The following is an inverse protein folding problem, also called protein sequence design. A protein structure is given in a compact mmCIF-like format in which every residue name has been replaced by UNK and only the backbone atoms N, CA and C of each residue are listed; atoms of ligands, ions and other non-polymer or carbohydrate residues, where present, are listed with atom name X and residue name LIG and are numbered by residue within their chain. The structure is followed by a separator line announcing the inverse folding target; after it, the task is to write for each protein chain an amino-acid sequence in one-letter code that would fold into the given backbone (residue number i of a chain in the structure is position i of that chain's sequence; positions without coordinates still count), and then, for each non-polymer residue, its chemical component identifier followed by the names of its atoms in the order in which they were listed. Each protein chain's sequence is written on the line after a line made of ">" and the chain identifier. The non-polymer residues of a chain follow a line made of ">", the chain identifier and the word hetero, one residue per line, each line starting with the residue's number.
data_IF_527272869738
#
_entry.id   IF_527272869738
#
_cell.length_a   1.000
_cell.length_b   1.000
_cell.length_c   1.000
_cell.angle_alpha   90.00
_cell.angle_beta   90.00
_cell.angle_gamma   90.00
#
_symmetry.space_group_name_H-M   'P 1'
#
loop_
_entity.id
_entity.type
_entity.pdbx_description
1 polymer ?
#
# COMPACT_ATOMS: atom_id res chain seq x y z
N UNK A 1 10.67 -0.66 -13.90
CA UNK A 1 9.90 -1.23 -13.27
C UNK A 1 11.37 -2.22 -12.55
N UNK A 2 11.89 -2.84 -13.30
CA UNK A 2 13.15 -3.73 -12.53
C UNK A 2 14.15 -2.93 -11.65
N UNK A 3 14.17 -1.87 -11.63
CA UNK A 3 15.23 -0.92 -11.05
C UNK A 3 13.94 -0.81 -9.41
N UNK A 4 12.77 -0.70 -9.66
CA UNK A 4 12.03 -0.68 -8.16
C UNK A 4 12.12 -1.92 -7.74
N UNK A 5 11.86 -2.80 -8.46
CA UNK A 5 11.96 -4.39 -7.59
C UNK A 5 13.36 -4.21 -6.86
N UNK A 6 14.51 -4.22 -7.70
CA UNK A 6 15.54 -4.50 -7.00
C UNK A 6 15.56 -3.51 -5.40
N UNK A 7 15.09 -2.15 -5.70
CA UNK A 7 14.60 -1.46 -4.23
C UNK A 7 14.02 -2.20 -3.33
N UNK A 8 12.62 -2.82 -3.80
CA UNK A 8 11.53 -3.42 -3.20
C UNK A 8 12.76 -4.91 -2.11
N UNK A 9 13.44 -5.60 -2.80
CA UNK A 9 14.19 -6.54 -2.40
C UNK A 9 15.02 -6.40 -1.34
N UNK A 10 15.88 -5.06 -1.51
CA UNK A 10 16.79 -4.39 -0.21
C UNK A 10 16.50 -3.82 0.45
N UNK A 11 15.09 -3.00 0.44
CA UNK A 11 13.87 -2.80 1.49
C UNK A 11 13.08 -3.27 1.38
N UNK A 12 12.50 -4.10 2.70
CA UNK A 12 11.12 -4.96 2.72
C UNK A 12 9.89 -3.36 2.68
N UNK A 13 8.75 -3.90 2.25
CA UNK A 13 7.95 -2.94 2.03
C UNK A 13 6.62 -3.51 1.67
N UNK A 14 6.03 -2.64 2.57
CA UNK A 14 4.27 -2.85 1.97
C UNK A 14 3.81 -2.50 0.66
N UNK A 15 3.64 -4.01 -0.30
CA UNK A 15 3.14 -3.51 -1.49
C UNK A 15 2.23 -2.79 -2.06
N UNK A 16 0.92 -2.86 -0.94
CA UNK A 16 0.10 -2.01 -1.47
C UNK A 16 0.07 -0.40 -0.81
N UNK A 17 0.83 -0.34 0.78
CA UNK A 17 1.31 1.11 0.93
C UNK A 17 1.82 1.62 0.06
N UNK A 18 3.17 1.35 -0.42
CA UNK A 18 3.85 1.60 -1.22
C UNK A 18 3.33 2.20 -2.70
N UNK A 19 2.50 1.68 -2.98
CA UNK A 19 1.66 2.27 -4.75
C UNK A 19 0.45 2.87 -3.99
N UNK A 20 -0.24 2.89 -3.52
CA UNK A 20 -0.79 3.75 -2.48
C UNK A 20 0.06 4.97 -2.51
N UNK A 21 0.60 5.08 -1.67
CA UNK A 21 1.34 6.40 -1.40
C UNK A 21 2.21 6.66 -3.15
N UNK A 22 2.85 6.23 -3.83
CA UNK A 22 3.22 6.97 -4.99
C UNK A 22 2.17 7.11 -5.75
N UNK A 23 0.55 7.02 -5.49
CA UNK A 23 -0.19 7.31 -6.36
C UNK A 23 -0.30 8.71 -6.49
N UNK A 24 -0.01 9.32 -5.08
CA UNK A 24 0.46 11.13 -4.26
C UNK A 24 1.34 11.73 -5.55
N UNK A 25 2.39 11.25 -5.94
CA UNK A 25 3.34 11.69 -6.64
C UNK A 25 4.22 12.30 -5.71
N UNK A 26 4.89 11.88 -4.86
CA UNK A 26 6.00 12.42 -3.67
C UNK A 26 6.77 13.16 -4.42
N UNK A 27 7.17 13.95 -3.85
CA UNK A 27 8.78 15.17 -3.81
C UNK A 27 9.64 14.31 -3.68
N UNK A 28 9.86 13.97 -2.45
CA UNK A 28 11.12 13.05 -2.04
C UNK A 28 10.41 11.50 -1.19
N UNK A 29 11.46 11.05 -0.49
CA UNK A 29 11.13 9.08 -0.44
C UNK A 29 10.23 9.87 1.11
N UNK A 30 10.36 10.34 1.89
CA UNK A 30 9.45 10.78 2.99
C UNK A 30 8.21 9.97 3.36
N UNK A 31 6.70 10.27 2.27
CA UNK A 31 5.73 8.99 2.17
C UNK A 31 6.11 8.27 2.07
N UNK A 32 7.04 8.03 1.51
CA UNK A 32 7.18 6.15 0.61
C UNK A 32 7.26 5.61 2.21
N UNK A 33 8.37 5.98 3.25
CA UNK A 33 8.77 5.67 4.28
C UNK A 33 7.50 5.01 5.43
N UNK A 34 6.37 5.08 5.19
CA UNK A 34 5.64 4.65 5.50
C UNK A 34 5.13 3.31 5.18
N UNK A 35 5.42 2.89 3.98
CA UNK A 35 5.62 1.51 3.56
C UNK A 35 6.59 0.64 4.26
N UNK A 36 7.64 0.88 4.63
CA UNK A 36 8.96 0.29 4.97
C UNK A 36 8.54 -0.47 6.22
N UNK A 37 9.16 -2.19 6.31
CA UNK A 37 9.41 -2.44 7.35
C UNK A 37 10.06 -2.52 8.04
N UNK A 38 11.37 -1.49 8.17
CA UNK A 38 12.35 -0.89 8.61
C UNK A 38 11.63 0.28 9.50
N UNK A 39 12.53 0.45 10.71
CA UNK A 39 12.82 1.96 11.14
C UNK A 39 13.69 3.16 10.38
N UNK A 40 14.49 2.60 10.17
CA UNK A 40 14.95 3.74 9.26
C UNK A 40 16.37 3.09 8.31
N UNK A 41 16.35 3.37 7.24
CA UNK A 41 16.72 2.99 6.64
C UNK A 41 18.88 3.33 6.40
N UNK A 42 19.45 3.41 5.18
CA UNK A 42 20.86 3.98 5.53
C UNK A 42 20.71 4.71 4.48
N UNK A 43 21.36 5.72 4.55
CA UNK A 43 21.95 7.01 3.73
C UNK A 43 21.80 6.62 2.21
N UNK A 44 22.67 5.41 2.01
CA UNK A 44 23.17 4.91 0.73
C UNK A 44 21.50 4.14 0.17
N UNK A 45 20.48 3.76 0.89
CA UNK A 45 19.28 3.45 0.73
C UNK A 45 18.30 4.26 0.21
N UNK A 46 18.55 5.28 1.43
CA UNK A 46 17.51 6.48 1.08
C UNK A 46 18.09 7.31 -0.30
N UNK A 47 19.15 7.16 -0.33
CA UNK A 47 20.17 7.80 -2.01
C UNK A 47 18.94 7.38 -3.40
N UNK A 48 19.18 5.89 -3.46
CA UNK A 48 18.96 5.15 -4.33
C UNK A 48 17.45 5.22 -4.74
N UNK A 49 16.83 5.66 -3.36
CA UNK A 49 15.00 5.66 -3.62
C UNK A 49 14.89 6.78 -4.26
N UNK A 50 15.41 7.99 -3.02
CA UNK A 50 15.40 9.30 -4.30
C UNK A 50 16.02 9.29 -6.11
N UNK A 51 17.07 8.94 -6.09
CA UNK A 51 17.42 8.88 -7.62
C UNK A 51 16.55 8.21 -8.10
N UNK A 52 15.94 6.65 -8.00
CA UNK A 52 14.54 6.43 -8.40
C UNK A 52 13.29 6.81 -8.69
N UNK A 53 13.14 7.81 -7.51
CA UNK A 53 11.79 8.64 -7.45
C UNK A 53 11.78 9.96 -8.46
N UNK A 54 13.06 10.10 -8.43
CA UNK A 54 13.25 11.36 -9.33
C UNK A 54 13.37 10.99 -11.32
N UNK A 55 13.67 9.83 -11.51
CA UNK A 55 14.19 9.41 -12.75
C UNK A 55 12.31 8.61 -12.87
N UNK A 56 11.36 8.04 -12.03
CA UNK A 56 10.45 7.30 -12.27
C UNK A 56 9.24 9.03 -12.86
N UNK A 57 9.29 9.99 -11.81
CA UNK A 57 8.70 11.25 -11.82
C UNK A 57 9.17 11.83 -13.12
N UNK A 58 10.07 11.76 -13.82
CA UNK A 58 10.54 12.61 -15.14
C UNK A 58 9.59 12.09 -15.67
N UNK A 59 10.09 10.38 -16.15
CA UNK A 59 9.17 9.96 -16.99
C UNK A 59 7.82 9.42 -17.12
N UNK A 60 6.92 9.55 -15.80
CA UNK A 60 5.82 9.34 -15.88
C UNK A 60 4.94 11.31 -15.68
N UNK A 61 5.42 12.55 -15.48
CA UNK A 61 4.84 13.48 -15.82
C UNK A 61 5.33 13.97 -17.29
N UNK A 62 6.79 13.75 -18.06
CA UNK A 62 7.06 13.86 -19.28
C UNK A 62 5.85 13.13 -20.43
N UNK A 63 5.13 11.75 -20.17
CA UNK A 63 4.38 11.47 -21.02
C UNK A 63 2.74 12.21 -20.84
N UNK A 64 2.37 13.01 -20.05
CA UNK A 64 1.44 13.52 -19.67
C UNK A 64 1.40 14.93 -20.50
N UNK A 65 0.45 14.54 -21.80
CA UNK A 65 0.00 15.92 -22.99
C UNK A 65 1.03 17.02 -23.27
N UNK A 66 1.66 17.22 -23.88
CA UNK A 66 2.40 18.55 -24.31
C UNK A 66 1.42 20.09 -24.03
N UNK A 67 0.83 19.74 -24.11
CA UNK A 67 -0.62 20.88 -23.72
C UNK A 67 -1.12 21.23 -22.43
N UNK A 68 -1.13 20.30 -21.83
CA UNK A 68 -1.11 20.77 -20.19
C UNK A 68 -0.35 21.32 -19.23
N UNK A 69 -0.35 22.31 -17.79
CA UNK A 69 0.38 22.63 -17.41
C UNK A 69 1.23 21.55 -16.33
N UNK A 70 2.49 21.42 -15.90
CA UNK A 70 3.19 20.60 -15.18
C UNK A 70 2.42 20.03 -13.74
N UNK A 71 1.51 21.14 -13.22
CA UNK A 71 0.73 20.68 -12.15
C UNK A 71 -0.78 19.98 -12.14
N UNK A 72 -1.34 20.22 -13.30
CA UNK A 72 -2.61 19.34 -14.25
C UNK A 72 -2.16 17.98 -14.99
N UNK A 73 -1.00 17.94 -15.35
CA UNK A 73 -0.22 16.65 -15.57
C UNK A 73 0.06 15.91 -14.42
N UNK A 74 0.20 16.52 -13.11
CA UNK A 74 1.08 15.68 -11.55
C UNK A 74 -0.72 14.97 -11.30
N UNK A 75 -1.59 16.08 -11.12
CA UNK A 75 -2.92 15.88 -10.72
C UNK A 75 -3.66 14.88 -11.20
N UNK A 76 -3.57 14.63 -12.46
CA UNK A 76 -4.28 13.97 -13.46
C UNK A 76 -3.60 12.21 -13.58
N UNK A 77 -2.13 12.12 -13.38
CA UNK A 77 -1.43 11.56 -13.14
C UNK A 77 -1.90 10.16 -11.80
N UNK A 78 -1.77 11.26 -10.34
CA UNK A 78 -2.18 10.88 -9.06
C UNK A 78 -3.37 10.17 -9.04
N UNK A 79 -5.26 10.58 -10.10
CA UNK A 79 -5.63 10.22 -9.87
C UNK A 79 -6.39 9.52 -10.39
N UNK A 80 -5.35 9.00 -11.80
CA UNK A 80 -5.43 7.28 -12.69
C UNK A 80 -4.73 6.73 -11.71
N UNK A 81 -3.37 7.05 -11.22
CA UNK A 81 -2.44 6.20 -10.17
C UNK A 81 -3.87 5.57 -8.75
N UNK A 82 -4.47 6.45 -8.48
CA UNK A 82 -5.40 6.29 -7.24
C UNK A 82 -6.37 5.26 -7.80
N UNK A 83 -7.30 5.18 -8.80
CA UNK A 83 -7.83 4.19 -9.23
C UNK A 83 -7.59 2.85 -9.64
N UNK A 84 -6.31 2.86 -10.05
CA UNK A 84 -5.41 1.37 -9.97
C UNK A 84 -5.06 0.91 -8.68
N UNK A 85 -4.52 1.25 -7.86
CA UNK A 85 -3.65 1.32 -6.42
C UNK A 85 -4.56 1.01 -5.48
N UNK A 86 -5.36 0.46 -5.16
CA UNK A 86 -6.39 0.37 -4.07
C UNK A 86 -5.61 0.89 -2.48
N UNK A 87 -6.63 1.77 -1.68
CA UNK A 87 -5.70 1.94 -0.26
C UNK A 87 -6.01 0.98 0.65
N UNK A 88 -6.92 0.05 0.66
CA UNK A 88 -7.80 -0.83 1.14
C UNK A 88 -7.37 -2.03 0.54
N UNK A 89 -6.70 -3.24 0.87
CA UNK A 89 -7.10 -4.83 0.50
C UNK A 89 -7.37 -6.02 1.98
N UNK A 90 -8.25 -6.73 0.89
CA UNK A 90 -8.64 -7.66 2.13
C UNK A 90 -6.84 -8.46 2.09
N UNK A 91 -6.04 -8.81 3.32
CA UNK A 91 -4.91 -9.03 3.95
C UNK A 91 -4.98 -10.29 4.53
N UNK A 92 -4.49 -11.19 5.01
CA UNK A 92 -4.60 -12.51 5.28
C UNK A 92 -4.80 -12.47 6.89
N UNK A 93 -4.31 -11.37 7.67
CA UNK A 93 -4.30 -10.67 9.01
C UNK A 93 -5.32 -9.99 9.37
N UNK A 94 -6.17 -9.35 8.27
CA UNK A 94 -7.17 -9.13 8.81
C UNK A 94 -8.24 -10.02 8.68
N UNK A 95 -8.54 -10.94 7.80
CA UNK A 95 -9.23 -11.74 7.58
C UNK A 95 -9.30 -13.28 9.07
N UNK A 96 -7.92 -13.64 9.21
CA UNK A 96 -7.89 -14.30 9.88
C UNK A 96 -8.89 -14.10 11.72
N UNK A 97 -8.96 -12.85 12.45
CA UNK A 97 -9.54 -12.56 13.28
C UNK A 97 -11.38 -12.74 12.96
N UNK A 98 -11.28 -12.34 12.04
CA UNK A 98 -12.61 -12.48 11.18
C UNK A 98 -13.38 -13.83 11.44
N UNK A 99 -12.54 -14.33 10.68
CA UNK A 99 -12.59 -16.03 11.08
C UNK A 99 -13.04 -16.46 11.86
N UNK A 100 -11.98 -16.07 12.89
CA UNK A 100 -11.80 -16.76 14.60
C UNK A 100 -13.42 -16.12 15.14
N UNK A 101 -13.60 -15.12 14.85
CA UNK A 101 -14.68 -14.13 15.64
C UNK A 101 -16.08 -15.14 14.64
N UNK A 102 -16.24 -15.10 13.61
CA UNK A 102 -17.18 -15.62 12.46
C UNK A 102 -17.57 -17.53 13.17
N UNK A 103 -16.50 -18.01 13.42
CA UNK A 103 -16.76 -19.24 14.33
C UNK A 103 -17.52 -19.29 15.56
N UNK A 104 -17.25 -18.56 16.06
CA UNK A 104 -18.35 -17.96 17.61
C UNK A 104 -19.48 -17.39 17.26
N UNK A 105 -19.79 -17.40 15.74
CA UNK A 105 -21.26 -16.60 15.71
C UNK A 105 -21.09 -14.82 15.37
N UNK A 106 -20.62 -14.67 15.68
CA UNK A 106 -20.01 -13.22 15.77
C UNK A 106 -19.37 -12.98 14.23
N UNK A 107 -19.94 -12.24 13.76
CA UNK A 107 -19.63 -12.09 12.10
C UNK A 107 -20.04 -10.26 12.07
N UNK A 108 -19.57 -9.41 12.87
CA UNK A 108 -18.95 -8.11 13.44
C UNK A 108 -18.04 -7.93 12.41
N UNK A 109 -16.86 -8.66 12.26
CA UNK A 109 -15.32 -8.06 11.65
C UNK A 109 -15.77 -8.66 10.41
N UNK A 110 -16.24 -9.47 10.04
CA UNK A 110 -17.21 -9.84 8.64
C UNK A 110 -17.42 -8.48 8.06
N UNK A 111 -18.09 -7.90 8.32
CA UNK A 111 -19.23 -6.82 7.76
C UNK A 111 -18.74 -6.06 7.84
N UNK A 112 -17.50 -5.31 8.82
CA UNK A 112 -17.20 -4.51 8.93
C UNK A 112 -15.47 -4.43 7.49
N UNK A 113 -15.33 -5.55 7.42
CA UNK A 113 -14.43 -5.63 6.37
C UNK A 113 -15.05 -5.55 5.39
N UNK A 114 -16.31 -6.17 4.94
CA UNK A 114 -16.87 -6.17 3.75
C UNK A 114 -17.37 -4.76 3.28
N UNK A 115 -17.64 -3.80 4.31
CA UNK A 115 -18.11 -2.74 3.98
C UNK A 115 -16.63 -1.45 3.22
N UNK A 116 -15.41 -1.68 4.71
CA UNK A 116 -13.88 -1.45 4.04
C UNK A 116 -13.83 -1.73 2.58
N UNK A 117 -13.81 -2.97 1.92
CA UNK A 117 -13.33 -3.21 0.70
C UNK A 117 -14.22 -3.32 -0.28
N UNK A 118 -15.76 -2.41 0.12
CA UNK A 118 -17.13 -1.95 -0.90
C UNK A 118 -15.97 -0.81 -1.66
N UNK A 119 -15.41 -0.10 -0.86
CA UNK A 119 -15.00 1.06 -1.84
C UNK A 119 -13.15 1.41 -1.39
N UNK A 120 -12.39 0.17 -1.77
CA UNK A 120 -11.01 0.36 -2.03
C UNK A 120 -10.20 1.15 -2.11
N UNK A 121 -11.06 1.69 -3.12
CA UNK A 121 -10.23 2.82 -3.58
C UNK A 121 -10.33 4.74 -3.18
N UNK A 122 -11.42 4.65 -2.17
CA UNK A 122 -11.61 5.75 -1.45
C UNK A 122 -10.88 6.22 -0.51
N UNK A 123 -10.94 7.51 -0.13
CA UNK A 123 -10.53 7.51 1.37
C UNK A 123 -11.87 7.40 2.28
N UNK A 124 -11.40 6.53 3.41
CA UNK A 124 -12.65 6.62 4.46
C UNK A 124 -12.51 7.02 5.42
N UNK A 125 -12.86 6.79 6.99
CA UNK A 125 -12.72 7.58 8.32
C UNK A 125 -11.19 7.22 8.68
N UNK A 126 -11.29 8.08 9.50
CA UNK A 126 -9.78 8.22 10.18
C UNK A 126 -9.80 7.03 11.29
N UNK A 127 -10.33 6.48 11.65
CA UNK A 127 -10.37 4.88 12.42
C UNK A 127 -10.45 3.99 11.52
N UNK A 128 -11.27 3.54 10.46
CA UNK A 128 -10.69 2.70 9.27
C UNK A 128 -9.35 2.73 8.80
N UNK A 129 -8.89 4.07 8.20
CA UNK A 129 -7.65 4.12 8.03
C UNK A 129 -6.21 3.65 8.53
N UNK A 130 -6.58 4.16 10.27
CA UNK A 130 -5.82 3.69 11.47
C UNK A 130 -5.93 2.62 11.46
N UNK A 131 -6.86 1.77 11.38
CA UNK A 131 -6.93 0.32 11.56
C UNK A 131 -6.30 -0.87 10.42
N UNK A 132 -7.08 -0.15 8.80
CA UNK A 132 -6.51 -0.75 7.68
C UNK A 132 -5.63 -0.33 6.98
N UNK A 133 -5.26 0.76 6.95
CA UNK A 133 -3.97 1.49 5.97
C UNK A 133 -2.92 1.27 7.07
N UNK A 134 -2.25 0.23 6.98
CA UNK A 134 -0.89 0.29 8.09
C UNK A 134 -0.25 -0.69 7.44
N UNK A 135 1.07 -1.27 8.09
CA UNK A 135 1.80 -2.53 7.74
C UNK A 135 1.31 -3.67 8.75
N UNK A 136 1.63 -4.42 8.32
CA UNK A 136 1.17 -6.11 9.20
C UNK A 136 2.34 -5.73 10.07
N UNK A 137 1.79 -6.12 11.85
CA UNK A 137 2.43 -6.10 12.38
C UNK A 137 3.96 -6.97 12.94
N UNK A 138 5.08 -6.85 13.50
CA UNK A 138 5.59 -7.75 13.36
C UNK A 138 5.84 -8.89 14.01
N UNK A 139 4.63 -9.17 15.50
CA UNK A 139 4.32 -9.84 15.75
C UNK A 139 3.40 -11.33 14.91
N UNK A 140 2.88 -10.44 13.93
CA UNK A 140 1.89 -11.67 13.12
C UNK A 140 2.95 -12.27 11.63
N UNK A 141 4.31 -12.29 11.64
CA UNK A 141 5.43 -12.56 10.57
C UNK A 141 5.45 -13.94 10.89
N UNK A 142 5.38 -14.71 11.89
CA UNK A 142 5.81 -16.24 12.46
C UNK A 142 4.04 -16.82 12.52
N UNK A 143 3.12 -15.98 12.70
CA UNK A 143 1.64 -16.44 12.98
C UNK A 143 1.31 -17.11 11.51
N UNK A 144 1.14 -18.42 11.14
CA UNK A 144 0.53 -19.02 10.03
C UNK A 144 -0.41 -18.55 9.44
N UNK A 145 -0.86 -18.42 8.20
CA UNK A 145 -1.97 -18.25 7.68
C UNK A 145 -2.94 -18.82 7.22
N UNK A 146 -3.76 -18.09 6.49
CA UNK A 146 -5.05 -18.77 6.23
C UNK A 146 -4.95 -20.77 5.50
N UNK A 147 -3.90 -20.78 5.25
CA UNK A 147 -3.72 -22.03 4.52
C UNK A 147 -3.47 -23.11 6.15
N UNK A 148 -3.71 -22.62 7.13
CA UNK A 148 -3.95 -23.70 8.38
C UNK A 148 -5.19 -23.78 8.58
N UNK A 149 -6.05 -23.21 8.04
CA UNK A 149 -7.98 -23.16 8.12
C UNK A 149 -8.46 -23.63 6.60
N UNK A 150 -7.73 -23.60 5.66
CA UNK A 150 -7.70 -24.38 4.74
C UNK A 150 -8.72 -25.89 5.35
N UNK A 151 -9.83 -25.84 4.47
CA UNK A 151 -10.62 -27.34 4.78
C UNK A 151 -9.70 -28.02 3.61
N UNK A 152 -8.86 -28.66 3.86
CA UNK A 152 -8.14 -30.20 3.20
C UNK A 152 -9.37 -31.39 3.51
N UNK A 153 -10.56 -31.34 3.19
CA UNK A 153 -11.40 -32.44 3.49
C UNK A 153 -11.23 -33.26 1.82
#
# INVERSE_FOLDING_TARGET
>A
LNELLVLMTKTPVDYTVLFRELSKIPDDVEPLKKSFYVNSTSEEIDKHWSEWLTKWRLLSCSTANLKATATDSREALSKKMKLINPKYSLREWFVMPAYQKAANQDYSLVRELQEVITQPYAAQSKDVEEKYYRLKPSELFDIGGLSQYSCSS
#
